data_IF_242110666983
#
_entry.id   IF_242110666983
#
_cell.length_a   1.000
_cell.length_b   1.000
_cell.length_c   1.000
_cell.angle_alpha   90.00
_cell.angle_beta   90.00
_cell.angle_gamma   90.00
#
_symmetry.space_group_name_H-M   'P 1'
#
loop_
_entity.id
_entity.type
_entity.pdbx_description
1 polymer ?
#
# COMPACT_ATOMS: atom_id res chain seq x y z
N UNK A 1 -15.41 -7.85 4.03
CA UNK A 1 -13.90 -8.08 4.80
C UNK A 1 -13.64 -6.68 4.66
N UNK A 2 -12.88 -5.82 4.15
CA UNK A 2 -12.26 -4.52 4.64
C UNK A 2 -13.14 -3.66 6.08
N UNK A 3 -14.12 -3.36 5.79
CA UNK A 3 -15.03 -3.13 6.72
C UNK A 3 -14.84 -3.31 8.10
N UNK A 4 -14.40 -4.45 8.45
CA UNK A 4 -14.12 -5.24 9.74
C UNK A 4 -12.60 -4.88 10.07
N UNK A 5 -11.90 -5.12 9.16
CA UNK A 5 -10.54 -5.01 9.66
C UNK A 5 -10.60 -3.37 9.98
N UNK A 6 -10.63 -2.38 9.17
CA UNK A 6 -10.81 -0.71 9.51
C UNK A 6 -11.74 -0.49 10.76
N UNK A 7 -12.75 -1.41 11.29
CA UNK A 7 -13.17 -1.33 12.34
C UNK A 7 -12.56 -1.46 14.13
N UNK A 8 -11.54 -2.58 13.44
CA UNK A 8 -10.64 -3.21 14.17
C UNK A 8 -9.23 -2.09 14.32
N UNK A 9 -9.12 -1.25 13.48
CA UNK A 9 -8.13 -0.35 13.38
C UNK A 9 -6.91 -0.99 13.04
N UNK A 10 -6.94 -2.22 12.47
CA UNK A 10 -5.84 -2.97 11.71
C UNK A 10 -5.79 -2.53 10.46
N UNK A 11 -6.85 -1.91 9.42
CA UNK A 11 -6.39 -1.27 8.26
C UNK A 11 -6.67 0.68 7.95
N UNK A 12 -6.03 1.20 7.44
CA UNK A 12 -6.40 2.50 7.46
C UNK A 12 -8.01 2.74 6.54
N UNK A 13 -8.87 3.58 6.15
CA UNK A 13 -9.48 4.53 5.32
C UNK A 13 -8.96 3.88 4.14
N UNK A 14 -9.92 3.26 2.86
CA UNK A 14 -9.18 3.32 1.55
C UNK A 14 -8.54 4.28 0.82
N UNK A 15 -7.64 3.89 0.21
CA UNK A 15 -6.08 4.49 -0.51
C UNK A 15 -5.45 5.67 1.29
N UNK A 16 -5.51 5.50 2.56
CA UNK A 16 -4.60 6.28 3.41
C UNK A 16 -3.54 5.40 3.56
N UNK A 17 -3.37 4.12 3.50
CA UNK A 17 -2.17 3.46 3.82
C UNK A 17 -1.07 3.24 2.80
N UNK A 18 -2.13 3.28 1.55
CA UNK A 18 -1.08 3.68 0.10
C UNK A 18 -0.30 4.64 -0.33
N UNK A 19 -0.82 5.83 0.16
CA UNK A 19 -0.40 7.30 0.56
C UNK A 19 0.68 7.42 1.24
N UNK A 20 0.61 6.70 2.64
CA UNK A 20 1.61 6.43 3.77
C UNK A 20 2.76 5.85 3.72
N UNK A 21 2.94 4.97 3.04
CA UNK A 21 3.67 3.99 2.09
C UNK A 21 4.71 4.94 0.82
N UNK A 22 3.85 5.24 0.04
CA UNK A 22 4.47 5.92 -1.01
C UNK A 22 5.28 7.51 -0.41
N UNK A 23 4.53 8.05 0.96
CA UNK A 23 5.40 9.13 1.42
C UNK A 23 6.56 8.95 2.44
N UNK A 24 6.54 7.88 2.99
CA UNK A 24 7.83 6.75 3.59
C UNK A 24 8.57 6.79 2.41
N UNK A 25 8.59 6.00 1.31
CA UNK A 25 9.46 5.77 0.07
C UNK A 25 10.70 6.88 -0.20
N UNK A 26 9.35 8.44 -0.83
CA UNK A 26 9.94 9.19 -0.91
C UNK A 26 10.90 10.55 0.38
N UNK A 27 10.25 10.30 1.51
CA UNK A 27 10.85 10.45 3.08
C UNK A 27 12.58 9.78 2.73
N UNK A 28 12.35 8.64 2.66
CA UNK A 28 13.88 8.28 2.21
C UNK A 28 14.96 8.03 1.13
N UNK A 29 14.29 8.35 0.38
CA UNK A 29 14.86 8.50 -0.77
C UNK A 29 14.76 6.96 -1.59
N UNK A 30 14.01 6.36 -0.97
CA UNK A 30 13.74 5.10 -2.25
C UNK A 30 12.83 4.89 -3.24
N UNK A 31 13.54 3.60 -4.08
CA UNK A 31 12.66 3.48 -5.32
C UNK A 31 11.04 3.28 -4.53
N UNK A 32 10.26 3.88 -5.17
CA UNK A 32 8.87 3.67 -5.39
C UNK A 32 8.55 2.53 -5.62
N UNK A 33 7.62 1.86 -4.62
CA UNK A 33 7.09 0.85 -4.64
C UNK A 33 6.22 0.71 -6.33
N UNK A 34 6.55 -0.71 -6.88
CA UNK A 34 5.35 -0.94 -8.33
C UNK A 34 4.18 -1.70 -8.46
N UNK A 35 3.12 -0.87 -8.50
CA UNK A 35 1.73 -1.56 -8.61
C UNK A 35 1.46 -1.69 -10.00
N UNK A 36 1.09 -3.65 -10.25
CA UNK A 36 0.69 -3.85 -11.61
C UNK A 36 -0.44 -4.93 -11.42
N UNK A 37 -1.10 -5.19 -11.88
CA UNK A 37 -1.98 -6.19 -12.79
C UNK A 37 -1.42 -7.24 -13.53
N UNK A 38 -1.09 -8.22 -13.07
CA UNK A 38 -0.72 -9.49 -13.70
C UNK A 38 -1.80 -10.56 -14.06
N UNK A 39 -2.88 -10.67 -14.71
CA UNK A 39 -3.62 -11.28 -15.32
C UNK A 39 -4.69 -11.18 -14.22
N UNK A 40 -5.16 -12.01 -13.11
CA UNK A 40 -5.97 -12.00 -12.36
C UNK A 40 -5.39 -11.48 -11.15
N UNK A 41 -4.21 -10.97 -11.13
CA UNK A 41 -3.90 -11.60 -9.47
C UNK A 41 -3.51 -9.37 -9.60
N UNK A 42 -3.52 -8.62 -8.45
CA UNK A 42 -2.80 -7.43 -8.35
C UNK A 42 -1.49 -7.86 -7.42
N UNK A 43 -0.50 -7.14 -7.68
CA UNK A 43 0.36 -7.81 -7.15
C UNK A 43 1.56 -6.06 -7.04
N UNK A 44 2.18 -5.67 -5.65
CA UNK A 44 3.01 -4.53 -5.17
C UNK A 44 4.15 -5.20 -4.88
N UNK A 45 5.49 -4.72 -5.29
CA UNK A 45 6.93 -4.73 -5.82
C UNK A 45 7.20 -3.93 -4.70
N UNK A 46 8.12 -4.31 -3.77
CA UNK A 46 8.97 -3.21 -3.03
C UNK A 46 10.76 -3.37 -3.00
N UNK A 47 11.20 -2.58 -3.11
CA UNK A 47 13.04 -2.22 -3.27
C UNK A 47 13.33 -2.49 -1.78
N UNK A 48 14.64 -2.73 -1.44
CA UNK A 48 15.24 -2.63 -0.29
C UNK A 48 16.51 -2.28 -0.52
#
# INVERSE_FOLDING_TARGET
MAQAFHARKFIERFGGGTRRILRLYAEQARPEPIFSEEGNDFQVKFFF
#
